data_IF_104137690410
#
_entry.id   IF_104137690410
#
_cell.length_a   1.000
_cell.length_b   1.000
_cell.length_c   1.000
_cell.angle_alpha   90.00
_cell.angle_beta   90.00
_cell.angle_gamma   90.00
#
_symmetry.space_group_name_H-M   'P 1'
#
loop_
_entity.id
_entity.type
_entity.pdbx_description
1 polymer ?
#
# COMPACT_ATOMS: atom_id res chain seq x y z
N UNK A 1 -18.37 -30.86 3.11
CA UNK A 1 -16.73 -30.12 2.30
C UNK A 1 -17.52 -28.36 2.88
N UNK A 2 -16.18 -27.88 2.99
CA UNK A 2 -16.70 -26.61 3.53
C UNK A 2 -15.98 -25.31 2.26
N UNK A 3 -17.13 -24.94 1.58
CA UNK A 3 -16.64 -23.80 0.66
C UNK A 3 -15.60 -22.73 1.26
N UNK A 4 -14.02 -23.36 1.27
CA UNK A 4 -13.60 -22.50 1.41
C UNK A 4 -13.74 -20.78 1.06
N UNK A 5 -14.48 -20.05 1.55
CA UNK A 5 -15.01 -18.47 1.24
C UNK A 5 -13.37 -18.15 0.60
N UNK A 6 -13.10 -17.80 -0.54
CA UNK A 6 -12.15 -17.54 -1.15
C UNK A 6 -12.54 -16.06 -1.08
N UNK A 7 -11.71 -15.41 0.35
CA UNK A 7 -12.07 -13.94 0.58
C UNK A 7 -11.47 -12.90 -0.41
N UNK A 8 -12.38 -12.82 -1.66
CA UNK A 8 -12.13 -11.78 -2.68
C UNK A 8 -11.40 -10.57 -2.16
N UNK A 9 -10.48 -10.14 -2.73
CA UNK A 9 -9.51 -9.02 -2.19
C UNK A 9 -10.12 -7.81 -2.80
N UNK A 10 -10.30 -6.86 -1.84
CA UNK A 10 -11.28 -5.10 -2.14
C UNK A 10 -10.76 -4.92 -3.28
N UNK A 11 -11.60 -4.10 -3.95
CA UNK A 11 -11.44 -3.47 -5.67
C UNK A 11 -10.63 -2.47 -4.68
N UNK A 12 -9.27 -2.20 -5.69
CA UNK A 12 -8.39 -0.97 -5.20
C UNK A 12 -8.68 0.63 -4.85
N UNK A 13 -10.13 0.63 -5.24
CA UNK A 13 -11.01 1.63 -4.57
C UNK A 13 -11.65 1.75 -3.50
N UNK A 14 -11.22 0.82 -2.70
CA UNK A 14 -11.47 0.58 -1.48
C UNK A 14 -10.25 0.67 -0.48
N UNK A 15 -8.87 0.62 -0.58
CA UNK A 15 -7.94 0.46 -0.37
C UNK A 15 -8.01 2.02 -0.02
N UNK A 16 -6.91 2.51 1.32
CA UNK A 16 -6.13 3.85 2.07
C UNK A 16 -5.11 4.05 0.28
N UNK A 17 -5.71 5.75 0.09
CA UNK A 17 -5.12 6.10 -0.73
C UNK A 17 -4.43 7.32 0.19
N UNK A 18 -3.02 7.77 -0.78
CA UNK A 18 -2.15 8.15 -0.17
C UNK A 18 -1.35 10.05 -0.88
N UNK A 19 -2.18 11.03 -0.51
CA UNK A 19 -1.48 11.98 -1.01
C UNK A 19 0.16 12.58 -0.46
N UNK A 20 0.24 12.45 0.56
CA UNK A 20 1.62 12.81 1.32
C UNK A 20 1.26 13.94 2.04
N UNK A 21 0.49 14.65 2.13
CA UNK A 21 -0.28 16.09 2.26
C UNK A 21 -1.08 16.36 3.85
N UNK A 22 -1.27 15.30 4.29
CA UNK A 22 -2.54 14.91 5.45
C UNK A 22 -1.19 14.77 6.80
N UNK A 23 -1.76 15.06 8.00
CA UNK A 23 -0.55 15.25 8.59
C UNK A 23 -0.66 13.33 9.55
N UNK A 24 -1.97 13.08 9.74
CA UNK A 24 -2.00 11.76 10.18
C UNK A 24 -2.03 10.50 8.61
N UNK A 25 -2.13 10.85 7.93
CA UNK A 25 -2.43 9.90 6.29
C UNK A 25 -1.42 9.26 6.24
N UNK A 26 -0.09 8.95 6.42
CA UNK A 26 0.88 8.16 6.57
C UNK A 26 0.53 6.83 7.87
N UNK A 27 0.00 7.05 8.65
CA UNK A 27 -0.70 6.38 9.81
C UNK A 27 -1.64 5.49 9.27
N UNK A 28 -2.64 6.01 9.22
CA UNK A 28 -4.16 5.73 8.89
C UNK A 28 -3.55 4.66 7.14
N UNK A 29 -3.18 5.11 6.42
CA UNK A 29 -2.42 4.04 5.33
C UNK A 29 -1.39 2.96 5.61
N UNK A 30 -0.83 3.16 6.54
CA UNK A 30 -0.11 1.96 6.57
C UNK A 30 -0.85 1.23 7.13
N UNK A 31 -1.59 1.21 8.32
CA UNK A 31 -2.36 0.46 8.65
C UNK A 31 -3.81 -0.15 8.18
N UNK A 32 -4.42 0.76 7.48
CA UNK A 32 -5.47 0.01 6.27
C UNK A 32 -4.45 -1.05 5.73
N UNK A 33 -2.91 -0.80 5.27
CA UNK A 33 -2.68 -1.53 4.07
C UNK A 33 -2.28 -3.23 5.09
N UNK A 34 -1.80 -2.82 6.30
CA UNK A 34 -1.19 -3.72 7.22
C UNK A 34 -3.23 -5.08 7.67
N UNK A 35 -3.80 -4.23 7.70
CA UNK A 35 -5.26 -4.68 7.87
C UNK A 35 -5.88 -5.48 6.78
N UNK A 36 -5.64 -4.81 5.51
CA UNK A 36 -6.42 -5.33 4.14
C UNK A 36 -4.67 -6.89 4.33
N UNK A 37 -4.00 -6.35 4.57
CA UNK A 37 -2.48 -7.68 4.03
C UNK A 37 -2.65 -8.70 5.17
N UNK A 38 -3.46 -8.88 6.31
CA UNK A 38 -3.62 -9.80 7.52
C UNK A 38 -5.02 -10.59 7.27
N UNK A 39 -5.92 -10.06 6.49
CA UNK A 39 -7.05 -10.43 6.32
C UNK A 39 -7.54 -11.38 5.07
N UNK A 40 -6.38 -10.76 4.10
CA UNK A 40 -6.70 -11.50 2.98
C UNK A 40 -5.12 -11.80 2.44
N UNK A 41 -4.32 -12.06 3.59
CA UNK A 41 -3.07 -13.26 3.63
C UNK A 41 -2.16 -12.64 2.02
N UNK A 42 -2.26 -10.98 1.63
CA UNK A 42 -1.40 -10.72 1.03
C UNK A 42 -0.10 -10.75 0.64
N UNK A 43 0.53 -10.98 -0.40
CA UNK A 43 2.06 -10.98 -0.85
C UNK A 43 2.50 -9.76 -0.67
N UNK A 44 3.84 -9.16 -0.34
CA UNK A 44 4.01 -7.98 -0.51
C UNK A 44 4.20 -7.28 -2.09
N UNK A 45 4.22 -8.18 -3.05
CA UNK A 45 4.36 -7.63 -4.46
C UNK A 45 3.01 -7.30 -4.98
N UNK A 46 1.93 -8.10 -4.30
CA UNK A 46 0.75 -7.46 -4.93
C UNK A 46 0.10 -6.26 -4.25
N UNK A 47 0.52 -5.75 -2.91
CA UNK A 47 0.56 -4.58 -2.25
C UNK A 47 1.05 -3.44 -3.08
N UNK A 48 2.50 -3.46 -3.08
CA UNK A 48 3.71 -2.80 -3.74
C UNK A 48 3.25 -2.44 -4.99
N UNK A 49 2.79 -3.24 -5.75
CA UNK A 49 2.07 -2.90 -7.47
C UNK A 49 0.76 -2.18 -7.44
N UNK A 50 0.20 -2.31 -6.52
CA UNK A 50 -0.95 -1.17 -6.49
C UNK A 50 -0.72 0.05 -6.29
N UNK A 51 0.57 0.34 -5.34
CA UNK A 51 1.25 1.62 -5.32
C UNK A 51 0.93 3.17 -5.99
N UNK A 52 1.27 2.55 -7.26
CA UNK A 52 1.08 3.66 -9.06
C UNK A 52 -0.72 4.40 -8.61
N UNK A 53 -1.64 3.23 -8.12
CA UNK A 53 -3.13 4.36 -7.79
C UNK A 53 -2.98 4.34 -6.97
N UNK A 54 -2.87 3.66 -5.54
CA UNK A 54 -3.05 4.61 -4.54
C UNK A 54 -2.75 5.71 -3.84
N UNK A 55 -1.25 5.99 -4.51
CA UNK A 55 -0.51 7.10 -4.39
C UNK A 55 -0.75 8.41 -5.60
N UNK A 56 -1.60 9.33 -4.81
CA UNK A 56 -1.86 10.18 -5.59
C UNK A 56 -1.28 11.64 -5.53
N UNK A 57 -1.39 12.45 -5.76
CA UNK A 57 -1.11 13.79 -6.20
C UNK A 57 0.75 13.88 -5.84
N UNK A 58 1.23 14.84 -4.96
CA UNK A 58 2.75 14.79 -4.80
C UNK A 58 3.24 13.58 -4.37
N UNK A 59 2.77 12.70 -3.78
CA UNK A 59 3.21 11.16 -3.25
C UNK A 59 2.99 10.36 -4.17
N UNK A 60 2.32 10.09 -5.60
CA UNK A 60 2.82 9.61 -6.64
C UNK A 60 3.77 9.93 -7.26
N UNK A 61 4.96 11.07 -7.22
CA UNK A 61 5.85 11.51 -7.70
C UNK A 61 6.73 10.67 -6.98
N UNK A 62 7.06 11.50 -5.91
CA UNK A 62 7.83 10.41 -4.78
C UNK A 62 8.00 9.32 -5.27
N UNK A 63 6.94 7.98 -5.18
CA UNK A 63 7.04 6.95 -5.35
C UNK A 63 7.81 6.24 -6.60
N UNK A 64 7.59 6.96 -7.50
CA UNK A 64 8.22 7.05 -9.06
C UNK A 64 9.63 7.25 -9.22
N UNK A 65 10.16 8.01 -8.16
CA UNK A 65 11.47 8.49 -7.53
C UNK A 65 12.19 7.05 -6.92
N UNK A 66 11.62 6.71 -5.85
CA UNK A 66 11.63 5.91 -5.23
C UNK A 66 12.27 3.88 -5.93
N UNK A 67 10.64 4.35 -6.54
CA UNK A 67 10.71 2.89 -7.43
C UNK A 67 12.07 2.66 -8.43
N UNK A 68 12.29 3.68 -9.09
CA UNK A 68 13.40 4.06 -10.01
C UNK A 68 14.93 3.66 -9.15
N UNK A 69 15.10 4.33 -8.36
CA UNK A 69 16.37 3.95 -7.56
C UNK A 69 16.63 3.15 -6.77
N UNK A 70 15.61 2.20 -5.80
CA UNK A 70 15.99 1.31 -5.42
C UNK A 70 15.01 -0.25 -5.32
N UNK A 71 14.42 -0.46 -7.11
CA UNK A 71 13.65 -0.99 -7.35
C UNK A 71 12.39 -1.73 -6.70
N UNK A 72 12.44 -3.25 -6.76
CA UNK A 72 11.35 -3.69 -6.34
C UNK A 72 11.73 -4.17 -4.65
N UNK A 73 10.88 -3.22 -3.84
CA UNK A 73 11.22 -3.57 -2.41
C UNK A 73 9.87 -3.96 -1.76
N UNK A 74 10.41 -4.30 -0.57
CA UNK A 74 9.54 -4.83 0.93
C UNK A 74 8.47 -3.87 1.26
N UNK A 75 6.87 -4.55 2.18
CA UNK A 75 6.82 -3.44 2.63
C UNK A 75 6.64 -3.15 3.77
N UNK A 76 8.14 -3.67 4.27
CA UNK A 76 8.45 -3.09 5.63
C UNK A 76 9.25 -2.00 5.33
N UNK A 77 9.98 -1.85 3.80
CA UNK A 77 10.90 -0.87 3.50
C UNK A 77 9.91 0.01 2.89
N UNK A 78 8.74 0.10 2.52
CA UNK A 78 8.29 1.12 2.14
C UNK A 78 7.52 1.55 3.57
N UNK A 79 7.20 1.06 4.51
CA UNK A 79 6.33 1.42 5.09
C UNK A 79 7.57 2.40 6.15
N UNK A 80 9.22 2.30 6.20
CA UNK A 80 9.84 3.24 6.72
C UNK A 80 9.93 4.62 5.29
N UNK A 81 9.96 4.47 4.28
CA UNK A 81 9.99 5.11 3.67
C UNK A 81 8.48 6.25 4.00
N UNK A 82 7.24 5.59 4.45
CA UNK A 82 5.82 6.39 4.24
C UNK A 82 6.26 6.97 5.66
N UNK A 83 6.33 6.80 6.81
CA UNK A 83 6.86 6.98 7.94
C UNK A 83 7.35 8.33 8.02
N UNK A 84 8.80 8.52 7.11
CA UNK A 84 9.78 9.48 6.76
C UNK A 84 9.71 11.00 5.58
N UNK A 85 8.14 10.40 5.10
CA UNK A 85 8.27 11.70 3.99
C UNK A 85 6.73 12.63 3.96
#
# INVERSE_FOLDING_TARGET
>A
MGQALLKEVPKLKEWPHFSGEGEYERVEFIRGIDMIKEDFELPDRLVTARFKTLFTRPAHRWYIKLRQAHGHQSWTWWKTQIINK
#
